data_IF_846878617744
#
_entry.id   IF_846878617744
#
_cell.length_a   1.000
_cell.length_b   1.000
_cell.length_c   1.000
_cell.angle_alpha   90.00
_cell.angle_beta   90.00
_cell.angle_gamma   90.00
#
_symmetry.space_group_name_H-M   'P 1'
#
loop_
_entity.id
_entity.type
_entity.pdbx_description
1 polymer ?
#
# COMPACT_ATOMS: atom_id res chain seq x y z
N UNK A 1 -10.09 9.44 8.64
CA UNK A 1 -9.41 8.29 8.86
C UNK A 1 -10.19 7.03 9.00
N UNK A 2 -11.47 6.77 9.29
CA UNK A 2 -11.82 5.49 9.48
C UNK A 2 -12.21 5.14 7.93
N UNK A 3 -11.94 5.66 6.51
CA UNK A 3 -11.84 4.98 5.66
C UNK A 3 -10.60 4.39 5.07
N UNK A 4 -9.53 5.13 5.56
CA UNK A 4 -7.51 4.55 5.63
C UNK A 4 -7.68 3.19 6.09
N UNK A 5 -8.55 3.03 7.66
CA UNK A 5 -8.38 2.35 8.55
C UNK A 5 -9.09 1.18 7.85
N UNK A 6 -10.52 1.25 7.33
CA UNK A 6 -10.69 0.23 6.95
C UNK A 6 -10.51 -0.83 5.25
N UNK A 7 -10.04 0.50 4.60
CA UNK A 7 -9.15 0.17 3.72
C UNK A 7 -8.01 -0.63 4.00
N UNK A 8 -6.94 -0.42 4.77
CA UNK A 8 -6.19 -1.30 5.38
C UNK A 8 -6.56 -2.40 5.93
N UNK A 9 -7.70 -2.34 6.71
CA UNK A 9 -8.05 -3.47 7.13
C UNK A 9 -8.69 -4.87 6.21
N UNK A 10 -9.24 -4.33 5.40
CA UNK A 10 -9.54 -5.07 3.93
C UNK A 10 -8.08 -5.75 3.26
N UNK A 11 -7.41 -4.69 3.40
CA UNK A 11 -5.93 -4.83 3.02
C UNK A 11 -4.80 -6.29 3.79
N UNK A 12 -5.01 -6.15 4.89
CA UNK A 12 -4.71 -6.88 5.91
C UNK A 12 -5.28 -8.21 6.21
N UNK A 13 -7.11 -8.30 5.83
CA UNK A 13 -7.96 -9.60 5.68
C UNK A 13 -7.04 -10.25 4.30
N UNK A 14 -7.10 -9.70 2.88
CA UNK A 14 -6.91 -10.20 1.51
C UNK A 14 -5.14 -11.08 1.84
N UNK A 15 -4.27 -9.89 2.55
CA UNK A 15 -3.17 -10.22 2.70
C UNK A 15 -2.90 -11.86 3.36
N UNK A 16 -3.58 -11.74 4.40
CA UNK A 16 -3.57 -13.35 5.74
C UNK A 16 -4.14 -14.52 4.82
N UNK A 17 -5.42 -13.55 3.92
CA UNK A 17 -6.16 -14.77 3.27
C UNK A 17 -5.70 -16.73 3.05
N UNK A 18 -4.02 -16.45 2.43
CA UNK A 18 -3.76 -17.89 1.90
C UNK A 18 -3.15 -18.40 3.06
N UNK A 19 -2.44 -17.49 4.24
CA UNK A 19 -2.24 -18.30 5.55
C UNK A 19 -3.63 -18.96 6.04
N UNK A 20 -5.09 -18.05 6.42
CA UNK A 20 -5.79 -18.78 6.82
C UNK A 20 -6.17 -19.82 5.87
N UNK A 21 -6.18 -20.24 4.90
CA UNK A 21 -6.30 -21.16 4.19
C UNK A 21 -5.43 -22.59 4.26
N UNK A 22 -4.18 -21.60 4.40
CA UNK A 22 -3.21 -22.99 5.03
C UNK A 22 -3.71 -23.73 6.40
N UNK A 23 -3.49 -22.68 6.76
CA UNK A 23 -4.11 -23.32 9.06
C UNK A 23 -5.11 -23.52 8.41
N UNK A 24 -6.55 -23.84 7.79
CA UNK A 24 -7.37 -24.40 7.30
C UNK A 24 -7.17 -26.12 7.31
N UNK A 25 -6.17 -26.15 6.11
CA UNK A 25 -6.20 -27.20 5.69
C UNK A 25 -5.43 -28.40 6.24
N UNK A 26 -4.24 -27.67 6.83
CA UNK A 26 -3.18 -28.40 7.49
C UNK A 26 -3.69 -28.73 9.62
N UNK A 27 -4.23 -28.07 9.98
CA UNK A 27 -4.68 -27.79 11.33
C UNK A 27 -5.66 -27.58 12.06
N UNK A 28 -6.56 -26.94 11.05
CA UNK A 28 -7.72 -26.97 11.67
C UNK A 28 -8.58 -28.36 10.68
N UNK A 29 -8.32 -29.44 10.48
CA UNK A 29 -9.40 -30.45 9.88
C UNK A 29 -10.59 -29.91 9.02
N UNK A 30 -10.43 -28.53 8.34
CA UNK A 30 -11.44 -28.04 7.25
C UNK A 30 -12.75 -27.83 7.97
N UNK A 31 -12.08 -27.23 9.34
CA UNK A 31 -13.01 -26.29 10.09
C UNK A 31 -13.81 -25.40 9.26
N UNK A 32 -13.72 -24.69 8.72
CA UNK A 32 -14.07 -23.51 7.12
C UNK A 32 -14.08 -24.79 6.00
N UNK A 33 -15.43 -25.12 5.56
CA UNK A 33 -15.65 -25.72 4.13
C UNK A 33 -16.26 -24.50 3.78
N UNK A 34 -15.48 -24.75 2.25
CA UNK A 34 -16.42 -23.55 1.18
C UNK A 34 -16.42 -21.87 1.42
N UNK A 35 -17.79 -21.90 1.46
CA UNK A 35 -17.99 -20.15 1.85
C UNK A 35 -17.86 -19.49 2.91
N UNK A 36 -17.85 -20.20 4.15
CA UNK A 36 -17.48 -20.07 5.55
C UNK A 36 -16.38 -19.61 5.72
N UNK A 37 -15.43 -19.61 4.98
CA UNK A 37 -14.03 -18.90 5.15
C UNK A 37 -14.45 -18.04 4.85
N UNK A 38 -15.07 -17.08 4.20
CA UNK A 38 -15.23 -15.29 4.08
C UNK A 38 -16.13 -14.80 4.93
N UNK A 39 -16.55 -15.62 6.15
CA UNK A 39 -16.71 -14.92 7.16
C UNK A 39 -15.57 -14.13 8.21
N UNK A 40 -14.55 -15.04 7.84
CA UNK A 40 -13.26 -14.10 8.34
C UNK A 40 -13.28 -12.67 7.48
N UNK A 41 -13.31 -12.69 6.41
CA UNK A 41 -12.89 -11.24 5.64
C UNK A 41 -13.82 -10.25 6.08
N UNK A 42 -14.92 -11.03 6.69
CA UNK A 42 -16.19 -10.02 6.85
C UNK A 42 -16.10 -9.66 8.17
N UNK A 43 -15.75 -10.31 9.29
CA UNK A 43 -15.78 -9.92 11.08
C UNK A 43 -14.64 -8.93 10.92
N UNK A 44 -13.21 -8.99 10.08
CA UNK A 44 -12.13 -8.25 10.43
C UNK A 44 -12.75 -6.85 10.09
N UNK A 45 -13.49 -6.40 8.74
CA UNK A 45 -13.30 -4.77 8.38
C UNK A 45 -14.29 -4.46 9.35
N UNK A 46 -15.48 -5.35 9.51
CA UNK A 46 -16.60 -5.10 10.35
C UNK A 46 -16.29 -4.81 11.69
N UNK A 47 -15.20 -5.52 12.38
CA UNK A 47 -14.69 -4.95 13.47
C UNK A 47 -13.62 -3.97 13.80
N UNK A 48 -13.42 -3.34 12.54
CA UNK A 48 -12.83 -2.40 12.97
C UNK A 48 -13.56 -1.22 12.32
N UNK A 49 -14.79 -0.79 11.63
CA UNK A 49 -15.68 -0.26 11.54
C UNK A 49 -16.68 0.01 12.63
N UNK A 50 -16.76 -1.22 13.91
CA UNK A 50 -17.29 -0.81 15.17
C UNK A 50 -16.72 -0.81 15.86
N UNK A 51 -15.45 -1.23 16.12
CA UNK A 51 -14.43 -0.06 17.00
C UNK A 51 -14.69 1.31 16.77
N UNK A 52 -14.81 1.62 15.69
CA UNK A 52 -14.83 3.39 14.96
C UNK A 52 -15.54 4.04 16.06
N UNK A 53 -17.64 3.18 15.81
CA UNK A 53 -18.64 3.56 16.25
C UNK A 53 -18.46 3.36 17.72
N UNK A 54 -17.96 2.60 18.26
CA UNK A 54 -17.94 2.10 19.96
C UNK A 54 -16.87 2.88 20.76
N UNK A 55 -16.75 3.63 21.39
CA UNK A 55 -15.52 4.26 21.92
C UNK A 55 -15.58 3.71 23.47
N UNK A 56 -16.39 3.37 24.26
CA UNK A 56 -16.59 3.02 25.38
C UNK A 56 -16.06 1.13 25.41
N UNK A 57 -14.94 0.98 26.57
CA UNK A 57 -14.56 -0.66 26.77
C UNK A 57 -15.75 -1.38 26.88
N UNK A 58 -16.78 -1.01 27.28
CA UNK A 58 -17.82 -1.83 27.56
C UNK A 58 -18.54 -2.30 26.44
N UNK A 59 -18.76 -1.34 25.79
CA UNK A 59 -19.52 -1.60 24.37
C UNK A 59 -18.78 -1.86 23.86
N UNK A 60 -17.36 -1.70 23.05
CA UNK A 60 -16.34 -3.20 23.26
C UNK A 60 -16.47 -4.49 23.36
N UNK A 61 -16.73 -4.82 24.94
CA UNK A 61 -16.60 -6.12 24.85
C UNK A 61 -18.03 -7.12 24.80
N UNK A 62 -19.06 -5.95 24.65
CA UNK A 62 -20.50 -6.60 24.76
C UNK A 62 -20.51 -6.82 22.97
N UNK A 63 -19.94 -5.87 21.98
CA UNK A 63 -19.86 -6.09 20.32
C UNK A 63 -18.72 -7.41 19.85
N UNK A 64 -17.95 -7.86 20.76
CA UNK A 64 -16.63 -8.83 20.70
C UNK A 64 -17.75 -10.50 20.93
N UNK A 65 -18.47 -10.31 22.19
CA UNK A 65 -19.04 -11.69 22.95
C UNK A 65 -20.30 -11.69 21.92
N UNK A 66 -20.75 -10.88 21.32
CA UNK A 66 -21.97 -10.66 19.73
C UNK A 66 -21.39 -11.11 18.55
N UNK A 67 -20.27 -10.60 18.15
CA UNK A 67 -19.71 -11.45 17.50
C UNK A 67 -19.66 -12.75 17.44
N UNK A 68 -18.45 -12.66 18.23
CA UNK A 68 -18.28 -14.57 18.66
C UNK A 68 -19.65 -15.28 18.71
N UNK A 69 -20.81 -14.55 19.49
CA UNK A 69 -21.83 -15.70 19.84
C UNK A 69 -22.53 -15.83 18.17
N UNK A 70 -22.64 -15.14 17.65
CA UNK A 70 -22.75 -15.04 16.19
C UNK A 70 -22.36 -16.34 15.28
N UNK A 71 -20.73 -16.39 15.10
CA UNK A 71 -19.82 -16.76 14.62
C UNK A 71 -20.17 -18.21 15.25
N UNK A 72 -20.07 -18.75 16.45
CA UNK A 72 -20.38 -19.87 17.23
C UNK A 72 -22.34 -20.37 16.36
N UNK A 73 -22.99 -19.30 16.52
CA UNK A 73 -24.32 -19.74 15.92
C UNK A 73 -24.25 -20.21 14.41
N UNK A 74 -23.34 -19.63 14.03
CA UNK A 74 -23.52 -19.72 12.71
C UNK A 74 -22.50 -20.75 12.01
N UNK A 75 -21.86 -21.06 12.80
CA UNK A 75 -20.17 -21.82 11.95
C UNK A 75 -20.55 -23.65 12.67
N UNK A 76 -21.27 -24.50 11.96
CA UNK A 76 -21.22 -25.75 12.70
C UNK A 76 -19.96 -26.06 12.39
N UNK A 77 -19.72 -26.08 14.12
CA UNK A 77 -18.34 -26.94 14.31
C UNK A 77 -18.79 -28.16 15.18
N UNK A 78 -17.64 -28.94 14.63
CA UNK A 78 -17.76 -30.62 14.78
C UNK A 78 -17.33 -30.92 16.03
N UNK A 79 -16.45 -30.43 16.79
CA UNK A 79 -16.06 -30.55 17.43
C UNK A 79 -15.95 -29.54 18.87
N UNK A 80 -16.24 -29.50 20.31
CA UNK A 80 -15.31 -28.49 21.20
C UNK A 80 -13.91 -27.86 20.93
N UNK A 81 -13.13 -28.59 20.83
CA UNK A 81 -12.00 -28.36 20.03
C UNK A 81 -11.84 -27.45 18.83
N UNK A 82 -12.61 -27.51 18.13
CA UNK A 82 -12.74 -26.37 17.27
C UNK A 82 -13.50 -25.39 17.42
N UNK A 83 -14.63 -25.44 18.58
CA UNK A 83 -15.32 -24.27 18.76
C UNK A 83 -14.16 -23.13 19.86
N UNK A 84 -13.23 -23.99 20.37
CA UNK A 84 -12.60 -23.06 21.59
C UNK A 84 -11.51 -22.39 20.32
N UNK A 85 -10.74 -23.38 19.24
CA UNK A 85 -9.78 -23.05 18.69
C UNK A 85 -10.72 -22.41 17.66
N UNK A 86 -11.73 -21.54 17.32
CA UNK A 86 -12.59 -21.08 16.24
C UNK A 86 -12.42 -19.41 16.79
N UNK A 87 -12.93 -19.46 17.96
CA UNK A 87 -13.16 -18.47 19.27
C UNK A 87 -12.03 -17.82 19.78
N UNK A 88 -10.75 -18.69 19.40
CA UNK A 88 -9.75 -17.91 19.49
C UNK A 88 -9.00 -17.22 18.45
N UNK A 89 -9.23 -17.74 17.33
CA UNK A 89 -8.94 -17.09 16.05
C UNK A 89 -9.59 -15.41 15.73
N UNK A 90 -11.15 -16.08 16.48
CA UNK A 90 -11.64 -14.80 16.08
C UNK A 90 -11.89 -13.79 16.76
N UNK A 91 -11.45 -13.69 18.10
CA UNK A 91 -10.54 -12.93 19.53
C UNK A 91 -9.64 -12.27 19.12
N UNK A 92 -8.58 -13.01 18.31
CA UNK A 92 -7.42 -12.49 17.47
C UNK A 92 -7.95 -11.46 16.38
N UNK A 93 -8.94 -11.78 15.78
CA UNK A 93 -9.10 -10.94 14.33
C UNK A 93 -9.71 -9.45 14.68
N UNK A 94 -10.41 -10.22 15.95
CA UNK A 94 -11.47 -8.77 16.53
C UNK A 94 -10.59 -7.71 17.45
N UNK A 95 -9.56 -8.05 17.72
CA UNK A 95 -8.71 -7.32 18.66
C UNK A 95 -7.79 -6.76 17.46
N UNK A 96 -7.03 -7.61 16.54
CA UNK A 96 -6.29 -6.67 15.45
C UNK A 96 -7.20 -5.84 14.55
N UNK A 97 -8.56 -5.72 14.30
CA UNK A 97 -9.50 -4.69 13.76
C UNK A 97 -9.28 -3.58 14.31
N UNK A 98 -9.60 -4.00 15.54
CA UNK A 98 -9.67 -2.52 17.08
C UNK A 98 -8.13 -1.97 17.12
N UNK A 99 -7.14 -2.33 16.94
CA UNK A 99 -5.81 -2.01 16.74
C UNK A 99 -5.66 -1.05 15.68
N UNK A 100 -6.24 -0.89 14.53
CA UNK A 100 -6.25 0.01 13.38
C UNK A 100 -7.25 1.40 13.69
N UNK A 101 -7.39 1.30 14.92
CA UNK A 101 -8.32 2.48 15.16
C UNK A 101 -7.09 2.91 16.17
N UNK A 102 -6.94 2.76 16.95
CA UNK A 102 -5.69 3.01 18.53
C UNK A 102 -3.85 3.28 17.18
N UNK A 103 -4.06 2.76 16.29
CA UNK A 103 -2.44 2.96 15.76
C UNK A 103 -2.95 3.38 14.45
N UNK A 104 -1.61 4.17 14.25
CA UNK A 104 -1.68 4.09 12.32
C UNK A 104 -1.50 2.74 11.76
N UNK A 105 -2.57 2.87 10.68
CA UNK A 105 -3.00 1.93 10.08
C UNK A 105 -1.35 1.48 8.95
N UNK A 106 -0.38 1.90 8.66
CA UNK A 106 0.61 1.70 8.23
C UNK A 106 1.82 1.43 9.18
N UNK A 107 1.73 1.40 10.70
CA UNK A 107 2.21 1.35 11.93
C UNK A 107 1.84 -0.31 12.15
N UNK A 108 0.34 -0.52 12.16
CA UNK A 108 -0.46 -1.55 12.18
C UNK A 108 0.13 -2.73 11.66
N UNK A 109 0.42 -2.61 10.30
CA UNK A 109 0.42 -3.66 9.03
C UNK A 109 1.25 -3.00 7.81
N UNK A 110 2.98 -3.17 8.09
CA UNK A 110 3.51 -2.27 7.37
C UNK A 110 3.21 -2.80 5.63
N UNK A 111 3.08 -1.91 4.86
CA UNK A 111 3.13 -2.26 2.92
C UNK A 111 4.45 -3.00 2.61
N UNK A 112 5.80 -2.94 3.54
CA UNK A 112 6.49 -3.76 2.82
C UNK A 112 6.15 -5.35 2.83
N UNK A 113 5.43 -6.35 4.33
CA UNK A 113 5.03 -7.17 4.80
C UNK A 113 3.71 -7.54 3.53
N UNK A 114 3.23 -6.74 2.86
CA UNK A 114 2.23 -7.01 2.09
C UNK A 114 2.34 -7.38 1.00
N UNK A 115 3.59 -6.62 0.08
CA UNK A 115 4.63 -7.37 -0.59
C UNK A 115 5.35 -8.25 -0.78
N UNK A 116 6.43 -8.33 0.27
CA UNK A 116 7.33 -8.92 0.38
C UNK A 116 6.75 -10.57 1.18
N UNK A 117 5.47 -10.43 1.55
CA UNK A 117 5.32 -12.10 2.43
C UNK A 117 3.95 -12.48 1.82
N UNK A 118 2.72 -11.46 1.65
CA UNK A 118 1.77 -12.02 1.45
C UNK A 118 1.41 -12.00 -0.41
N UNK A 119 2.47 -11.54 -1.41
CA UNK A 119 2.26 -11.92 -2.81
C UNK A 119 2.54 -12.96 -3.13
N UNK A 120 4.20 -13.25 -2.29
CA UNK A 120 4.73 -14.81 -2.89
C UNK A 120 3.80 -15.85 -2.23
N UNK A 121 3.08 -15.47 -0.85
CA UNK A 121 2.15 -16.34 -0.48
C UNK A 121 0.86 -16.87 -0.90
N UNK A 122 0.39 -15.80 -2.02
CA UNK A 122 -0.54 -16.48 -3.18
C UNK A 122 -0.14 -17.28 -3.91
N UNK A 123 1.37 -16.92 -4.73
CA UNK A 123 1.77 -17.62 -5.96
C UNK A 123 1.99 -19.19 -5.22
N UNK A 124 2.68 -19.30 -3.59
CA UNK A 124 2.71 -20.83 -3.60
C UNK A 124 1.14 -21.67 -3.16
N UNK A 125 0.42 -20.84 -2.79
CA UNK A 125 -0.84 -21.28 -2.43
C UNK A 125 -1.64 -22.05 -3.77
N UNK A 126 -1.40 -21.12 -5.15
CA UNK A 126 -2.16 -21.20 -6.35
C UNK A 126 -1.25 -22.62 -6.77
N UNK A 127 -0.42 -23.04 -6.53
CA UNK A 127 0.57 -24.41 -6.54
C UNK A 127 -0.38 -25.22 -5.71
N UNK A 128 -0.77 -25.26 -4.70
CA UNK A 128 -1.55 -26.13 -3.77
C UNK A 128 -2.90 -26.37 -3.64
N UNK A 129 -3.57 -25.18 -4.25
CA UNK A 129 -5.37 -25.56 -4.28
C UNK A 129 -5.56 -25.15 -6.16
N UNK A 130 -4.84 -25.07 -6.93
CA UNK A 130 -4.77 -25.61 -8.07
C UNK A 130 -5.92 -26.46 -8.51
N UNK A 131 -7.46 -26.17 -9.45
CA UNK A 131 -8.19 -27.05 -9.66
C UNK A 131 -9.34 -27.41 -7.91
N UNK A 132 -8.61 -27.10 -7.08
CA UNK A 132 -9.69 -26.84 -6.34
C UNK A 132 -10.83 -26.06 -6.14
N UNK A 133 -11.39 -26.30 -5.09
CA UNK A 133 -12.97 -25.04 -5.35
C UNK A 133 -12.72 -23.62 -4.75
N UNK A 134 -11.24 -23.98 -4.03
CA UNK A 134 -10.38 -22.31 -3.17
C UNK A 134 -10.02 -21.42 -4.65
N UNK A 135 -9.35 -22.56 -5.80
CA UNK A 135 -8.70 -21.26 -6.34
C UNK A 135 -9.65 -20.19 -7.11
N UNK A 136 -10.78 -20.50 -7.56
CA UNK A 136 -11.31 -18.93 -7.75
C UNK A 136 -11.25 -17.75 -6.83
N UNK A 137 -12.04 -18.28 -5.37
CA UNK A 137 -11.44 -17.01 -4.33
C UNK A 137 -9.92 -16.64 -4.26
N UNK A 138 -8.59 -17.85 -4.40
CA UNK A 138 -7.46 -17.24 -4.68
C UNK A 138 -6.94 -16.14 -5.68
N UNK A 139 -7.28 -16.84 -6.73
CA UNK A 139 -6.55 -15.66 -7.86
C UNK A 139 -7.84 -14.57 -7.62
N UNK A 140 -9.06 -14.77 -7.47
CA UNK A 140 -9.69 -13.21 -7.17
C UNK A 140 -9.27 -12.27 -5.90
N UNK A 141 -9.39 -12.71 -4.63
CA UNK A 141 -8.17 -11.94 -3.69
C UNK A 141 -7.02 -11.31 -3.83
N UNK A 142 -6.02 -12.25 -4.56
CA UNK A 142 -4.81 -11.80 -4.80
C UNK A 142 -5.15 -10.53 -5.73
N UNK A 143 -5.90 -10.89 -7.14
CA UNK A 143 -5.73 -9.87 -8.26
C UNK A 143 -6.77 -8.57 -7.19
N UNK A 144 -7.85 -7.99 -6.31
CA UNK A 144 -7.95 -7.22 -5.41
C UNK A 144 -7.05 -6.41 -4.89
N UNK A 145 -6.60 -7.80 -4.22
CA UNK A 145 -4.92 -7.24 -3.13
C UNK A 145 -3.84 -6.76 -4.22
N UNK A 146 -3.46 -7.29 -5.43
CA UNK A 146 -2.51 -6.48 -6.23
C UNK A 146 -2.87 -5.14 -6.50
N UNK A 147 -4.37 -4.88 -7.35
CA UNK A 147 -4.99 -3.72 -7.75
C UNK A 147 -4.86 -3.03 -6.14
N UNK A 148 -4.91 -2.77 -5.13
CA UNK A 148 -5.11 -2.22 -4.26
C UNK A 148 -3.81 -1.91 -3.86
N UNK A 149 -2.66 -2.52 -3.79
CA UNK A 149 -1.41 -2.59 -3.44
C UNK A 149 -0.56 -1.43 -4.67
N UNK A 150 -0.73 -1.58 -5.92
CA UNK A 150 -0.38 -1.01 -7.21
C UNK A 150 -1.18 0.79 -6.81
N UNK A 151 -2.37 0.84 -6.40
CA UNK A 151 -2.91 2.25 -5.87
C UNK A 151 -2.23 2.98 -4.37
N UNK A 152 -2.05 2.08 -3.78
CA UNK A 152 -1.33 2.53 -2.90
C UNK A 152 0.32 2.91 -2.85
N UNK A 153 0.79 1.74 -3.16
CA UNK A 153 2.27 2.24 -3.48
C UNK A 153 2.29 3.68 -4.79
N UNK A 154 1.78 3.63 -5.61
CA UNK A 154 1.56 5.12 -6.80
C UNK A 154 1.40 5.87 -5.96
N UNK A 155 0.57 5.77 -4.82
CA UNK A 155 0.17 7.48 -4.26
C UNK A 155 1.23 7.40 -3.58
N UNK A 156 1.86 6.72 -2.91
CA UNK A 156 3.23 7.30 -2.31
C UNK A 156 4.39 7.62 -3.11
N UNK A 157 4.77 7.27 -3.85
CA UNK A 157 5.56 7.44 -4.84
C UNK A 157 5.63 9.00 -5.46
N UNK A 158 4.10 9.17 -5.63
CA UNK A 158 3.65 10.65 -6.30
C UNK A 158 3.87 11.38 -5.13
N UNK A 159 3.75 11.27 -3.83
CA UNK A 159 3.87 12.37 -3.00
C UNK A 159 5.31 12.31 -2.87
N UNK A 160 6.09 11.28 -2.29
CA UNK A 160 7.46 11.46 -2.32
C UNK A 160 7.88 12.38 -3.19
N UNK A 161 7.48 11.92 -4.67
CA UNK A 161 8.37 12.61 -5.47
C UNK A 161 7.95 14.39 -5.58
N UNK A 162 6.31 14.62 -4.82
CA UNK A 162 6.06 15.99 -4.80
C UNK A 162 6.97 17.20 -4.03
N UNK A 163 6.86 16.12 -3.16
CA UNK A 163 7.61 16.24 -1.68
C UNK A 163 9.28 16.80 -1.73
N UNK A 164 9.96 16.07 -2.70
CA UNK A 164 10.94 16.76 -2.89
C UNK A 164 11.13 17.51 -4.29
N UNK A 165 10.33 17.54 -4.61
CA UNK A 165 10.21 19.13 -5.95
C UNK A 165 9.98 20.18 -5.93
N UNK A 166 9.06 20.27 -4.87
CA UNK A 166 8.03 21.46 -4.80
C UNK A 166 8.06 21.96 -3.17
N UNK A 167 8.34 21.03 -2.31
CA UNK A 167 8.35 21.53 -0.35
C UNK A 167 6.61 21.67 -0.36
N UNK A 168 5.53 21.59 -0.96
CA UNK A 168 4.22 21.75 -0.68
C UNK A 168 3.67 19.93 -0.88
N UNK A 169 2.69 20.03 0.27
CA UNK A 169 2.02 18.83 0.61
C UNK A 169 0.75 18.29 -0.34
N UNK A 170 0.47 18.87 -1.07
CA UNK A 170 -0.80 19.39 -2.35
C UNK A 170 -0.76 19.27 -3.50
N UNK A 171 -1.37 17.60 -3.72
CA UNK A 171 -0.98 17.11 -4.90
C UNK A 171 -2.04 17.90 -5.72
N UNK A 172 -1.59 17.78 -7.18
CA UNK A 172 -2.72 18.38 -8.14
C UNK A 172 -3.39 16.80 -8.29
N UNK A 173 -5.45 17.50 -7.94
CA UNK A 173 -6.03 16.29 -8.38
C UNK A 173 -5.95 15.89 -9.20
N UNK A 174 -5.91 16.25 -10.22
CA UNK A 174 -6.12 16.07 -11.87
C UNK A 174 -5.42 14.86 -11.92
N UNK A 175 -3.70 14.78 -11.55
CA UNK A 175 -2.79 13.91 -12.01
C UNK A 175 -2.99 12.37 -11.01
N UNK A 176 -3.67 12.48 -10.02
CA UNK A 176 -4.18 11.49 -9.06
C UNK A 176 -5.25 10.58 -9.76
N UNK A 177 -6.26 11.55 -10.17
CA UNK A 177 -7.30 10.79 -11.10
C UNK A 177 -6.88 10.11 -12.67
N UNK A 178 -6.02 10.95 -13.18
CA UNK A 178 -5.12 10.40 -14.28
C UNK A 178 -4.53 9.18 -14.43
N UNK A 179 -4.06 8.74 -12.91
CA UNK A 179 -3.10 7.90 -12.55
C UNK A 179 -3.90 6.61 -12.27
N UNK A 180 -4.96 6.82 -11.41
CA UNK A 180 -6.12 5.94 -11.00
C UNK A 180 -6.44 5.64 -12.19
N UNK A 181 -6.88 6.70 -13.41
CA UNK A 181 -7.49 5.78 -14.21
C UNK A 181 -6.78 5.42 -15.17
N UNK A 182 -5.63 5.41 -15.33
CA UNK A 182 -4.72 4.39 -15.81
C UNK A 182 -4.07 3.01 -15.83
N UNK A 183 -4.23 2.89 -14.13
CA UNK A 183 -4.03 1.93 -13.05
C UNK A 183 -5.18 0.87 -13.67
N UNK A 184 -6.33 1.84 -13.49
CA UNK A 184 -7.88 1.01 -13.69
C UNK A 184 -7.79 0.82 -15.16
N UNK A 185 -7.44 1.12 -16.05
CA UNK A 185 -7.10 0.49 -17.44
C UNK A 185 -6.20 -0.76 -17.87
N UNK A 186 -5.55 -0.76 -17.41
CA UNK A 186 -4.09 -1.61 -17.48
C UNK A 186 -4.78 -3.00 -16.63
N UNK A 187 -5.35 -2.63 -15.10
CA UNK A 187 -5.70 -3.67 -14.58
C UNK A 187 -7.01 -4.59 -15.51
N UNK A 188 -8.11 -3.92 -16.00
CA UNK A 188 -9.14 -4.15 -16.59
C UNK A 188 -8.21 -5.35 -17.76
N UNK A 189 -7.19 -4.36 -18.91
CA UNK A 189 -6.91 -5.17 -19.49
C UNK A 189 -5.88 -6.88 -19.23
N UNK A 190 -5.09 -6.55 -17.63
CA UNK A 190 -5.12 -8.01 -17.07
C UNK A 190 -5.98 -8.42 -16.71
N UNK A 191 -6.71 -8.69 -16.38
CA UNK A 191 -8.07 -9.13 -16.18
C UNK A 191 -8.72 -9.77 -17.36
N UNK A 192 -8.95 -8.91 -18.46
CA UNK A 192 -9.56 -9.56 -19.50
C UNK A 192 -8.43 -10.40 -20.35
N UNK A 193 -7.32 -10.15 -19.87
CA UNK A 193 -6.25 -11.20 -20.63
C UNK A 193 -5.97 -12.19 -19.45
N UNK A 194 -5.82 -12.42 -18.24
CA UNK A 194 -5.59 -13.98 -17.70
C UNK A 194 -7.76 -14.35 -17.50
N UNK A 195 -8.36 -13.92 -17.69
CA UNK A 195 -10.17 -14.63 -18.12
C UNK A 195 -10.18 -14.96 -19.29
N UNK A 196 -9.22 -14.71 -20.50
CA UNK A 196 -10.21 -14.61 -21.80
C UNK A 196 -11.23 -15.61 -22.01
N UNK A 197 -11.03 -16.44 -21.81
CA UNK A 197 -11.87 -17.95 -21.98
C UNK A 197 -13.31 -17.29 -21.02
N UNK A 198 -13.30 -16.70 -19.96
CA UNK A 198 -14.43 -16.42 -19.32
C UNK A 198 -14.78 -15.11 -20.35
N UNK A 199 -14.14 -14.39 -20.50
CA UNK A 199 -14.64 -13.06 -21.49
C UNK A 199 -15.09 -13.39 -22.52
N UNK A 200 -14.27 -14.66 -23.39
CA UNK A 200 -15.00 -15.17 -25.19
C UNK A 200 -16.33 -15.69 -24.64
N UNK A 201 -17.00 -16.38 -23.56
CA UNK A 201 -17.89 -17.34 -23.39
C UNK A 201 -19.19 -16.33 -22.82
N UNK A 202 -18.56 -14.89 -22.21
CA UNK A 202 -19.26 -13.96 -21.98
C UNK A 202 -19.71 -13.89 -23.05
N UNK A 203 -18.62 -12.95 -24.08
CA UNK A 203 -19.27 -12.36 -25.35
C UNK A 203 -20.01 -13.20 -26.20
N UNK A 204 -20.04 -14.40 -26.08
CA UNK A 204 -20.26 -15.32 -27.31
C UNK A 204 -21.96 -15.28 -26.70
N UNK A 205 -22.27 -15.55 -24.72
CA UNK A 205 -23.41 -15.43 -24.81
C UNK A 205 -23.99 -13.87 -24.75
N UNK A 206 -23.76 -12.82 -24.82
CA UNK A 206 -24.47 -11.46 -25.11
C UNK A 206 -24.88 -11.56 -26.67
N UNK A 207 -23.70 -12.29 -27.43
CA UNK A 207 -24.15 -12.33 -28.82
C UNK A 207 -25.11 -13.57 -29.05
N UNK A 208 -25.37 -14.54 -28.58
CA UNK A 208 -26.54 -15.36 -28.65
C UNK A 208 -28.00 -14.59 -28.37
N UNK A 209 -27.59 -13.65 -27.42
CA UNK A 209 -28.99 -13.09 -26.41
C UNK A 209 -29.52 -11.92 -27.73
N UNK A 210 -28.62 -11.52 -28.06
CA UNK A 210 -28.70 -10.43 -29.86
C UNK A 210 -29.37 -10.91 -30.53
N UNK A 211 -28.93 -12.25 -30.82
CA UNK A 211 -29.40 -12.67 -31.83
C UNK A 211 -30.63 -13.42 -31.69
N UNK A 212 -30.79 -13.71 -30.51
CA UNK A 212 -32.41 -14.50 -29.89
C UNK A 212 -33.38 -12.83 -29.92
N UNK A 213 -32.88 -11.80 -29.90
CA UNK A 213 -33.57 -10.13 -29.72
C UNK A 213 -33.78 -9.89 -30.99
N UNK A 214 -32.69 -9.90 -32.12
CA UNK A 214 -33.57 -9.88 -33.31
C UNK A 214 -33.87 -11.25 -34.12
N UNK A 215 -34.94 -12.05 -33.46
CA UNK A 215 -36.02 -12.55 -33.91
C UNK A 215 -35.64 -13.64 -34.79
N UNK A 216 -34.09 -14.51 -34.67
CA UNK A 216 -34.28 -15.85 -34.75
C UNK A 216 -34.35 -16.61 -33.82
N UNK A 217 -36.00 -16.82 -33.57
CA UNK A 217 -36.97 -17.42 -33.39
C UNK A 217 -36.13 -19.22 -33.97
N UNK A 218 -35.60 -19.67 -33.22
CA UNK A 218 -36.41 -21.61 -33.82
C UNK A 218 -36.10 -21.90 -35.36
N UNK A 219 -34.93 -22.50 -35.38
CA UNK A 219 -35.37 -24.09 -36.14
C UNK A 219 -35.49 -24.85 -34.53
N UNK A 220 -36.79 -25.11 -35.02
CA UNK A 220 -37.40 -26.36 -33.78
C UNK A 220 -36.84 -27.05 -33.27
N UNK A 221 -37.03 -26.90 -31.57
CA UNK A 221 -37.02 -28.16 -30.91
C UNK A 221 -38.41 -28.69 -31.31
N UNK A 222 -38.86 -29.82 -31.73
CA UNK A 222 -40.04 -30.79 -31.31
C UNK A 222 -40.39 -30.85 -29.84
N UNK A 223 -41.84 -30.67 -29.36
CA UNK A 223 -41.80 -31.38 -27.95
C UNK A 223 -41.97 -32.77 -27.60
N UNK A 224 -41.16 -32.64 -26.76
CA UNK A 224 -41.04 -33.79 -26.25
C UNK A 224 -42.56 -34.38 -25.57
N UNK A 225 -43.53 -35.60 -26.40
CA UNK A 225 -44.22 -36.60 -25.80
C UNK A 225 -44.60 -36.55 -24.61
N UNK A 226 -45.48 -35.94 -23.46
CA UNK A 226 -45.34 -37.01 -22.12
C UNK A 226 -45.96 -38.04 -22.05
N UNK A 227 -45.80 -38.86 -21.58
CA UNK A 227 -46.29 -40.29 -20.95
C UNK A 227 -45.11 -40.42 -19.36
N UNK A 228 -45.97 -41.69 -18.64
CA UNK A 228 -45.40 -40.77 -17.03
C UNK A 228 -44.44 -42.25 -17.03
N UNK A 229 -43.46 -42.02 -15.48
CA UNK A 229 -43.24 -43.08 -15.15
C UNK A 229 -41.45 -42.86 -15.08
N UNK A 230 -41.21 -42.88 -12.90
CA UNK A 230 -40.08 -42.57 -13.14
C UNK A 230 -39.31 -44.03 -12.70
N UNK A 231 -38.61 -43.54 -13.88
CA UNK A 231 -37.55 -44.87 -14.08
C UNK A 231 -36.55 -44.38 -13.95
N UNK A 232 -35.40 -45.27 -13.00
CA UNK A 232 -34.49 -44.84 -12.77
C UNK A 232 -33.50 -44.23 -13.97
N UNK A 233 -32.55 -43.44 -13.64
CA UNK A 233 -31.63 -43.05 -14.87
C UNK A 233 -30.16 -43.32 -14.39
N UNK A 234 -29.96 -44.51 -15.66
CA UNK A 234 -28.73 -45.16 -15.59
C UNK A 234 -27.97 -44.23 -16.69
N UNK A 235 -26.68 -43.92 -15.65
CA UNK A 235 -25.57 -42.68 -16.51
C UNK A 235 -25.22 -43.47 -17.16
N UNK A 236 -24.56 -44.79 -17.64
CA UNK A 236 -23.33 -45.30 -18.22
C UNK A 236 -23.50 -45.22 -20.27
N UNK A 237 -24.87 -44.45 -20.60
CA UNK A 237 -25.38 -44.32 -22.31
C UNK A 237 -25.31 -42.77 -21.98
N UNK A 238 -24.85 -41.84 -21.85
CA UNK A 238 -24.20 -40.17 -22.47
C UNK A 238 -23.57 -40.83 -23.56
N UNK A 239 -23.94 -41.10 -24.98
CA UNK A 239 -23.46 -41.08 -26.18
C UNK A 239 -23.11 -39.54 -26.22
N UNK A 240 -21.69 -39.67 -26.67
CA UNK A 240 -20.90 -38.07 -26.67
C UNK A 240 -21.72 -37.61 -27.93
N UNK A 241 -22.48 -37.29 -28.35
CA UNK A 241 -23.00 -36.56 -29.48
C UNK A 241 -22.00 -35.93 -30.50
N UNK A 242 -21.21 -36.05 -31.58
CA UNK A 242 -20.20 -35.46 -32.33
C UNK A 242 -20.19 -33.97 -32.83
N UNK A 243 -19.92 -32.80 -32.28
CA UNK A 243 -19.78 -31.71 -32.11
C UNK A 243 -20.89 -31.20 -33.94
N UNK A 244 -22.24 -31.02 -33.84
CA UNK A 244 -22.90 -30.57 -35.45
C UNK A 244 -22.04 -29.91 -36.02
N UNK A 245 -21.91 -30.08 -37.45
CA UNK A 245 -21.02 -29.78 -38.42
C UNK A 245 -21.14 -28.08 -38.78
N UNK A 246 -22.98 -27.84 -37.96
CA UNK A 246 -22.64 -26.31 -38.13
C UNK A 246 -22.25 -25.82 -36.94
N UNK A 247 -22.05 -26.47 -35.53
CA UNK A 247 -21.39 -25.68 -34.67
C UNK A 247 -19.98 -25.38 -34.71
N UNK A 248 -19.21 -25.92 -35.21
CA UNK A 248 -17.83 -26.30 -35.97
C UNK A 248 -17.81 -24.99 -36.73
N UNK A 249 -18.34 -24.57 -37.95
CA UNK A 249 -18.81 -23.87 -38.85
C UNK A 249 -18.94 -22.29 -37.71
N UNK A 250 -19.89 -22.27 -37.06
CA UNK A 250 -20.02 -20.89 -35.81
C UNK A 250 -19.08 -21.22 -35.28
N UNK A 251 -18.27 -21.64 -34.56
CA UNK A 251 -17.33 -21.68 -33.71
C UNK A 251 -15.81 -20.64 -34.56
N UNK A 252 -15.98 -21.08 -35.84
CA UNK A 252 -14.65 -20.94 -36.86
C UNK A 252 -15.18 -19.28 -37.59
N UNK A 253 -16.52 -19.18 -37.44
CA UNK A 253 -17.12 -18.05 -37.66
C UNK A 253 -16.62 -16.60 -36.69
N UNK A 254 -16.80 -17.42 -35.37
CA UNK A 254 -16.35 -16.69 -34.29
C UNK A 254 -15.15 -16.13 -33.62
N UNK A 255 -14.36 -17.37 -34.20
CA UNK A 255 -12.59 -17.15 -34.15
C UNK A 255 -12.27 -15.82 -34.75
N UNK A 256 -12.77 -15.80 -36.31
CA UNK A 256 -12.36 -15.13 -37.21
C UNK A 256 -12.99 -13.62 -36.65
N UNK A 257 -14.14 -13.22 -36.58
CA UNK A 257 -14.74 -11.96 -35.74
C UNK A 257 -13.64 -11.15 -34.67
N UNK A 258 -13.47 -12.33 -33.63
CA UNK A 258 -12.95 -12.17 -32.82
C UNK A 258 -11.33 -11.36 -33.11
N UNK A 259 -10.43 -12.01 -34.03
CA UNK A 259 -9.48 -11.67 -34.56
C UNK A 259 -9.37 -10.34 -35.43
N UNK A 260 -10.59 -10.50 -36.02
CA UNK A 260 -10.84 -8.88 -36.83
C UNK A 260 -10.99 -7.61 -35.28
N UNK A 261 -12.49 -7.96 -34.57
CA UNK A 261 -12.36 -6.57 -33.35
C UNK A 261 -11.01 -6.72 -32.31
N UNK A 262 -10.38 -8.05 -32.60
CA UNK A 262 -8.88 -7.56 -31.55
C UNK A 262 -7.89 -6.33 -32.88
N UNK A 263 -8.07 -7.12 -33.89
CA UNK A 263 -7.31 -6.73 -34.90
C UNK A 263 -7.43 -4.74 -34.76
N UNK A 264 -8.60 -4.58 -35.45
CA UNK A 264 -9.07 -3.38 -35.24
C UNK A 264 -8.70 -2.47 -33.87
N UNK A 265 -8.82 -2.72 -32.27
CA UNK A 265 -8.62 -2.54 -31.66
C UNK A 265 -6.91 -1.99 -31.54
N UNK A 266 -6.28 -3.24 -31.72
CA UNK A 266 -4.78 -2.75 -32.02
C UNK A 266 -4.67 -1.52 -32.55
N UNK A 267 -5.31 -1.64 -33.60
CA UNK A 267 -4.92 -0.24 -35.25
C UNK A 267 -5.59 0.49 -34.45
N UNK A 268 -6.58 1.00 -33.83
CA UNK A 268 -7.44 2.14 -32.99
C UNK A 268 -6.20 2.22 -31.92
N UNK A 269 -5.66 1.68 -31.35
CA UNK A 269 -5.01 1.75 -30.15
C UNK A 269 -3.25 2.48 -30.73
N UNK A 270 -2.92 1.62 -32.12
CA UNK A 270 -2.11 2.60 -32.59
C UNK A 270 -2.30 3.61 -33.14
N UNK A 271 -3.10 3.60 -33.55
CA UNK A 271 -3.59 5.49 -34.13
C UNK A 271 -4.05 6.39 -32.98
N UNK A 272 -4.70 6.04 -31.58
CA UNK A 272 -4.09 7.23 -30.69
C UNK A 272 -3.01 7.34 -30.21
N UNK A 273 -2.22 6.43 -30.45
CA UNK A 273 -0.61 6.44 -29.44
C UNK A 273 -0.05 7.31 -31.00
N UNK A 274 -0.30 7.44 -32.43
CA UNK A 274 0.47 8.42 -33.11
C UNK A 274 -0.03 9.41 -32.70
N UNK A 275 -1.62 9.68 -32.97
CA UNK A 275 -2.09 10.96 -32.50
C UNK A 275 -1.40 11.63 -31.50
N UNK A 276 -1.66 11.39 -30.38
CA UNK A 276 -1.00 11.56 -29.29
C UNK A 276 0.45 11.92 -29.55
N UNK A 277 1.58 11.56 -30.19
CA UNK A 277 3.04 11.63 -30.39
C UNK A 277 3.34 13.21 -30.92
N UNK A 278 2.88 13.99 -31.73
CA UNK A 278 2.70 14.89 -32.18
C UNK A 278 2.42 16.28 -30.05
N UNK A 279 2.18 15.65 -29.25
CA UNK A 279 1.81 16.40 -28.40
C UNK A 279 2.81 16.40 -27.54
N UNK A 280 3.13 15.36 -27.57
CA UNK A 280 4.51 14.27 -26.54
C UNK A 280 5.69 14.84 -26.99
N UNK A 281 5.52 15.02 -28.27
CA UNK A 281 6.81 15.45 -28.87
C UNK A 281 7.34 16.79 -28.80
N UNK A 282 5.93 17.60 -28.53
CA UNK A 282 6.54 19.34 -27.92
C UNK A 282 6.54 19.38 -26.80
N UNK A 283 6.30 18.45 -26.21
CA UNK A 283 6.92 18.57 -24.29
C UNK A 283 8.06 17.85 -24.62
N UNK A 284 8.46 16.81 -24.98
CA UNK A 284 9.89 16.39 -25.05
C UNK A 284 10.58 17.45 -25.57
N UNK A 285 10.55 18.33 -27.03
CA UNK A 285 11.31 19.34 -27.06
C UNK A 285 11.53 20.20 -26.41
N UNK A 286 10.24 21.05 -25.80
CA UNK A 286 10.63 22.00 -24.47
C UNK A 286 11.37 21.28 -23.41
N UNK A 287 11.10 20.07 -22.99
CA UNK A 287 12.15 19.19 -22.21
C UNK A 287 13.54 19.28 -22.18
N UNK A 288 13.86 18.68 -23.63
CA UNK A 288 15.24 19.12 -24.10
C UNK A 288 16.19 20.46 -24.57
N UNK A 289 14.97 21.40 -24.82
CA UNK A 289 15.43 22.65 -24.72
C UNK A 289 16.07 23.35 -23.61
N UNK A 290 14.94 22.79 -22.53
CA UNK A 290 15.18 23.46 -20.66
C UNK A 290 16.99 22.34 -20.76
N UNK A 291 16.81 21.60 -20.96
CA UNK A 291 18.09 20.63 -20.45
C UNK A 291 19.00 21.08 -21.02
N UNK A 292 18.84 21.20 -22.53
CA UNK A 292 20.18 21.87 -23.22
C UNK A 292 20.59 23.48 -22.59
N UNK A 293 19.66 24.19 -22.74
CA UNK A 293 19.65 25.58 -21.89
C UNK A 293 20.88 25.30 -20.64
N UNK A 294 20.38 24.20 -19.72
CA UNK A 294 20.92 24.07 -18.30
C UNK A 294 22.30 23.42 -18.91
N UNK A 295 22.66 23.18 -19.45
CA UNK A 295 23.67 21.80 -20.36
C UNK A 295 24.55 23.24 -20.76
N UNK A 296 24.23 23.90 -21.36
CA UNK A 296 24.87 25.12 -22.77
C UNK A 296 25.03 26.14 -22.38
N UNK A 297 24.48 26.72 -21.47
CA UNK A 297 24.16 28.01 -20.93
C UNK A 297 24.62 28.67 -19.48
N UNK A 298 25.11 27.00 -19.14
CA UNK A 298 26.29 27.28 -17.69
C UNK A 298 27.63 27.46 -18.58
N UNK A 299 27.97 27.70 -19.42
CA UNK A 299 29.15 27.59 -20.49
C UNK A 299 29.40 29.32 -20.94
N UNK A 300 28.65 29.74 -20.62
CA UNK A 300 28.17 31.67 -20.71
C UNK A 300 28.50 32.29 -19.78
N UNK A 301 27.97 31.60 -18.53
CA UNK A 301 28.37 32.85 -17.10
C UNK A 301 29.38 33.13 -16.65
N UNK A 302 30.66 32.63 -17.18
CA UNK A 302 31.78 32.84 -16.60
C UNK A 302 32.55 33.29 -17.49
N UNK A 303 32.62 34.91 -18.22
CA UNK A 303 33.51 35.21 -18.95
C UNK A 303 33.20 36.62 -18.60
N UNK A 304 33.70 37.10 -17.33
CA UNK A 304 34.26 38.04 -16.10
C UNK A 304 34.98 38.12 -14.84
N UNK A 305 35.78 37.40 -14.73
CA UNK A 305 36.00 38.14 -13.12
C UNK A 305 38.21 37.03 -13.73
N UNK A 306 38.95 37.85 -14.21
CA UNK A 306 40.63 37.57 -13.38
C UNK A 306 41.29 36.05 -13.02
N UNK A 307 41.76 35.38 -14.52
CA UNK A 307 42.75 34.93 -13.52
C UNK A 307 44.16 35.06 -12.86
N UNK A 308 43.88 34.33 -11.45
CA UNK A 308 44.94 33.85 -11.07
C UNK A 308 44.92 32.81 -10.12
N UNK A 309 44.83 31.69 -10.15
CA UNK A 309 45.39 30.41 -9.13
C UNK A 309 45.11 28.98 -10.04
N UNK A 310 45.74 28.42 -10.39
CA UNK A 310 45.85 27.18 -10.85
C UNK A 310 44.93 26.31 -9.66
N UNK A 311 44.00 25.57 -10.08
CA UNK A 311 43.03 24.58 -9.18
C UNK A 311 42.79 23.68 -10.28
N UNK A 312 43.32 22.67 -10.18
CA UNK A 312 43.32 21.16 -11.19
C UNK A 312 41.75 20.34 -10.86
N UNK A 313 40.53 20.76 -11.67
CA UNK A 313 39.65 20.20 -11.25
C UNK A 313 39.78 18.77 -12.21
N UNK A 314 39.81 17.87 -10.96
CA UNK A 314 40.13 16.85 -11.44
C UNK A 314 38.48 16.02 -11.77
N UNK A 315 38.35 15.10 -12.65
CA UNK A 315 37.11 14.48 -13.36
C UNK A 315 36.52 14.20 -12.64
N UNK A 316 35.38 13.87 -11.46
CA UNK A 316 34.24 13.15 -11.33
C UNK A 316 33.59 12.42 -11.72
N UNK A 317 34.66 11.13 -11.58
CA UNK A 317 34.27 9.98 -11.83
C UNK A 317 33.03 9.57 -11.04
N UNK A 318 31.81 9.05 -11.34
CA UNK A 318 30.64 8.51 -10.29
C UNK A 318 31.07 7.74 -9.56
N UNK A 319 31.55 7.99 -8.35
CA UNK A 319 31.72 6.92 -7.17
C UNK A 319 30.63 6.85 -6.99
N UNK A 320 29.90 5.13 -7.31
CA UNK A 320 28.50 4.76 -6.94
C UNK A 320 29.12 3.91 -5.17
N UNK A 321 30.06 3.85 -4.99
CA UNK A 321 30.20 3.29 -3.70
C UNK A 321 29.96 4.37 -2.39
N UNK A 322 30.10 5.98 -2.78
CA UNK A 322 30.00 6.96 -2.07
C UNK A 322 28.78 6.64 -1.62
N UNK A 323 27.35 6.87 -2.75
CA UNK A 323 26.18 6.86 -3.01
C UNK A 323 25.58 6.23 -2.32
N UNK A 324 26.29 4.88 -2.44
CA UNK A 324 25.78 3.29 -1.29
C UNK A 324 25.74 3.89 -0.28
N UNK A 325 27.13 4.45 0.55
CA UNK A 325 27.60 4.45 1.96
C UNK A 325 26.31 6.24 2.41
N UNK A 326 26.08 6.91 1.65
CA UNK A 326 25.57 7.93 1.95
C UNK A 326 23.81 7.53 2.23
N UNK A 327 23.33 6.59 1.66
CA UNK A 327 21.92 6.05 1.80
C UNK A 327 21.89 4.78 3.41
N UNK A 328 23.26 4.44 3.53
CA UNK A 328 23.42 3.44 5.00
C UNK A 328 23.29 4.25 5.57
N UNK A 329 23.31 5.60 5.29
CA UNK A 329 23.86 6.66 6.92
C UNK A 329 22.56 6.68 7.03
N UNK A 330 22.16 7.21 6.16
CA UNK A 330 20.54 8.10 5.95
C UNK A 330 19.65 6.43 6.25
N UNK A 331 19.56 5.70 6.02
CA UNK A 331 18.82 4.44 6.69
C UNK A 331 19.43 3.73 8.15
N UNK A 332 20.47 4.47 8.70
CA UNK A 332 21.30 4.46 10.04
C UNK A 332 20.07 5.32 10.40
N UNK A 333 20.16 6.75 9.93
CA UNK A 333 19.39 8.00 10.93
C UNK A 333 18.11 8.09 11.24
N UNK A 334 17.37 7.11 11.15
CA UNK A 334 16.02 7.23 10.98
C UNK A 334 15.70 5.67 11.94
N UNK A 335 16.42 5.43 12.80
CA UNK A 335 16.03 4.41 13.90
C UNK A 335 16.88 5.80 15.14
N UNK A 336 15.77 6.38 15.49
CA UNK A 336 15.49 6.98 16.81
C UNK A 336 15.83 5.88 17.49
N UNK A 337 17.06 5.63 17.93
CA UNK A 337 17.48 4.93 19.37
C UNK A 337 17.35 6.18 20.57
N UNK A 338 15.77 5.88 20.98
CA UNK A 338 15.30 6.10 21.91
C UNK A 338 16.76 6.28 23.15
N UNK A 339 17.00 7.40 22.77
CA UNK A 339 18.55 7.34 24.08
C UNK A 339 17.80 7.42 25.50
N UNK A 340 17.94 6.12 26.17
CA UNK A 340 17.56 6.28 27.72
C UNK A 340 18.45 7.28 28.56
N UNK A 341 17.75 8.46 29.17
CA UNK A 341 18.38 9.73 29.43
C UNK A 341 18.45 9.48 30.71
N UNK A 342 18.26 8.53 31.46
CA UNK A 342 18.83 7.71 32.72
C UNK A 342 20.23 7.09 32.61
N UNK A 343 20.73 6.65 31.37
CA UNK A 343 21.86 6.47 31.10
C UNK A 343 22.98 6.65 30.49
N UNK A 344 22.93 8.40 30.58
CA UNK A 344 23.52 9.43 29.87
C UNK A 344 24.32 10.09 30.75
N UNK A 345 26.03 10.15 31.13
CA UNK A 345 26.35 11.12 31.75
C UNK A 345 25.74 12.56 31.91
N UNK A 346 26.24 12.95 32.84
CA UNK A 346 25.51 14.56 32.86
C UNK A 346 26.17 15.25 31.91
N UNK A 347 27.32 15.07 31.72
CA UNK A 347 27.53 16.03 29.82
C UNK A 347 27.05 15.83 29.29
N UNK A 348 27.04 14.44 29.02
CA UNK A 348 26.03 14.04 27.60
C UNK A 348 24.71 14.38 27.45
N UNK A 349 23.89 14.50 28.49
CA UNK A 349 22.71 15.20 28.81
C UNK A 349 22.20 16.81 28.89
N UNK A 350 23.11 17.66 29.00
CA UNK A 350 23.48 19.17 28.57
C UNK A 350 23.62 19.05 27.25
N UNK A 351 24.66 17.94 26.79
CA UNK A 351 24.95 18.23 25.07
C UNK A 351 23.63 18.07 24.24
N UNK A 352 23.08 17.03 24.27
CA UNK A 352 21.79 16.47 23.71
C UNK A 352 20.59 17.48 24.56
N UNK A 353 20.11 18.13 24.93
CA UNK A 353 19.45 19.20 25.68
C UNK A 353 19.92 20.15 24.91
N UNK A 354 21.08 20.67 24.90
CA UNK A 354 21.57 21.88 23.60
C UNK A 354 20.94 21.34 22.75
N UNK A 355 21.26 19.98 22.09
CA UNK A 355 21.00 20.08 20.29
C UNK A 355 19.59 19.66 20.10
N UNK A 356 18.38 19.54 21.23
CA UNK A 356 17.46 19.44 21.00
C UNK A 356 16.82 20.92 21.20
N UNK A 357 17.36 22.08 21.63
CA UNK A 357 17.09 23.29 21.50
C UNK A 357 17.52 24.11 20.09
N UNK A 358 18.55 23.26 19.66
CA UNK A 358 19.11 23.45 18.41
C UNK A 358 17.93 23.39 16.88
N UNK A 359 17.22 21.79 17.18
CA UNK A 359 16.69 21.71 16.69
C UNK A 359 14.97 22.09 16.57
N UNK A 360 14.95 22.79 17.94
CA UNK A 360 13.52 23.92 18.09
C UNK A 360 13.59 24.86 17.14
N UNK A 361 15.36 25.52 17.52
CA UNK A 361 15.52 26.62 17.34
C UNK A 361 15.60 26.62 15.30
N UNK A 362 15.93 25.50 14.63
CA UNK A 362 15.51 25.50 13.35
C UNK A 362 13.98 25.31 12.47
N UNK A 363 13.32 24.52 13.59
CA UNK A 363 11.70 24.41 13.13
C UNK A 363 11.14 25.80 12.97
N UNK A 364 11.78 26.95 14.05
CA UNK A 364 11.08 28.21 14.66
C UNK A 364 12.05 28.89 13.27
N UNK A 365 12.74 28.40 12.03
CA UNK A 365 13.22 29.16 11.19
C UNK A 365 15.27 30.12 11.57
N UNK A 366 15.27 29.64 12.64
CA UNK A 366 16.58 30.33 12.78
C UNK A 366 17.77 29.25 12.55
N UNK A 367 18.51 29.51 11.74
CA UNK A 367 19.59 28.77 11.55
C UNK A 367 20.34 28.60 12.55
N UNK A 368 21.02 27.77 12.70
CA UNK A 368 22.22 27.50 13.55
C UNK A 368 23.58 27.71 12.62
N UNK A 369 24.51 28.75 12.97
CA UNK A 369 25.78 28.46 12.62
C UNK A 369 26.69 28.61 13.67
N UNK A 370 27.78 27.21 13.08
CA UNK A 370 29.19 26.61 13.62
C UNK A 370 30.17 28.36 14.14
N UNK A 371 30.11 29.12 13.88
CA UNK A 371 30.90 30.24 14.29
C UNK A 371 30.50 30.69 15.72
N UNK A 372 28.78 30.58 15.82
CA UNK A 372 28.60 31.15 17.02
C UNK A 372 28.79 30.80 18.37
N UNK A 373 28.87 31.48 19.14
CA UNK A 373 28.73 30.96 20.19
C UNK A 373 27.32 30.19 21.03
N UNK A 374 27.35 29.60 21.96
CA UNK A 374 26.33 29.01 22.55
C UNK A 374 25.40 30.18 23.30
N UNK A 375 25.93 31.04 23.97
CA UNK A 375 25.58 32.38 24.36
C UNK A 375 24.77 32.99 23.24
N UNK A 376 25.73 33.56 22.06
CA UNK A 376 25.20 33.94 20.98
C UNK A 376 23.57 33.18 20.05
N UNK A 377 23.90 32.29 19.94
CA UNK A 377 22.64 31.19 19.75
C UNK A 377 21.65 31.38 20.29
N UNK A 378 21.69 30.67 21.75
CA UNK A 378 20.48 30.88 22.78
C UNK A 378 19.47 32.41 23.27
N UNK A 379 20.78 33.32 22.53
CA UNK A 379 20.29 34.64 22.53
C UNK A 379 19.15 35.60 21.60
N UNK A 380 19.64 34.68 20.05
CA UNK A 380 18.31 34.59 19.09
C UNK A 380 17.54 33.59 19.38
N UNK A 381 17.52 32.55 20.16
CA UNK A 381 15.68 32.29 20.73
C UNK A 381 14.77 33.15 20.74
N UNK A 382 14.00 32.84 20.29
CA UNK A 382 12.81 33.75 20.76
C UNK A 382 12.22 33.27 22.63
N UNK A 383 12.17 34.31 23.60
CA UNK A 383 12.01 34.17 24.84
C UNK A 383 11.18 33.24 25.03
N UNK A 384 9.43 33.09 24.15
CA UNK A 384 8.60 32.21 24.46
C UNK A 384 9.47 30.56 24.52
N UNK A 385 10.42 30.01 24.20
CA UNK A 385 10.76 29.09 24.86
C UNK A 385 11.43 28.45 26.27
N UNK A 386 11.20 29.87 26.97
CA UNK A 386 12.14 30.07 27.96
C UNK A 386 10.85 30.86 28.92
N UNK A 387 10.29 29.55 29.72
CA UNK A 387 9.46 30.38 30.80
C UNK A 387 9.96 30.90 31.96
N UNK A 388 11.21 31.54 32.31
CA UNK A 388 11.44 31.59 33.09
C UNK A 388 13.38 32.54 32.90
N UNK A 389 12.92 33.98 33.18
CA UNK A 389 13.91 35.01 32.64
C UNK A 389 15.34 34.60 32.81
N UNK A 390 15.90 33.81 33.90
CA UNK A 390 17.08 32.93 34.30
C UNK A 390 17.64 31.53 33.20
N UNK A 391 16.67 31.18 32.74
CA UNK A 391 17.10 29.60 31.92
C UNK A 391 18.09 29.74 31.26
N UNK A 392 17.74 30.91 30.29
CA UNK A 392 19.00 31.18 29.31
C UNK A 392 20.61 31.40 29.82
N UNK A 393 20.74 31.60 30.59
CA UNK A 393 21.85 32.35 31.17
C UNK A 393 22.31 30.89 32.39
N UNK A 394 21.07 29.88 32.82
CA UNK A 394 21.71 28.83 33.56
C UNK A 394 21.98 27.37 32.43
N UNK A 395 21.42 27.94 31.56
CA UNK A 395 21.82 26.57 30.12
C UNK A 395 23.06 27.19 29.79
N UNK A 396 23.33 28.48 29.11
CA UNK A 396 24.63 28.62 29.45
C UNK A 396 26.08 28.26 29.66
N UNK A 397 25.79 28.30 30.82
CA UNK A 397 26.69 27.71 31.96
C UNK A 397 27.08 26.45 32.16
N UNK A 398 25.57 25.62 32.26
CA UNK A 398 25.75 24.28 32.11
C UNK A 398 26.70 23.59 30.86
N UNK A 399 26.23 24.23 29.64
CA UNK A 399 26.80 23.72 28.63
C UNK A 399 28.35 24.33 28.39
N UNK A 400 28.53 25.16 28.91
CA UNK A 400 29.71 25.68 29.13
C UNK A 400 30.59 24.55 30.13
N UNK A 401 30.37 24.46 31.11
CA UNK A 401 30.88 23.20 32.32
C UNK A 401 30.99 22.12 31.69
N UNK A 402 30.12 21.91 30.91
CA UNK A 402 30.03 20.47 30.05
C UNK A 402 30.83 20.44 29.18
N UNK A 403 30.96 21.12 28.61
CA UNK A 403 31.81 21.85 27.15
C UNK A 403 33.70 21.89 27.91
N UNK A 404 33.90 23.07 29.07
CA UNK A 404 35.48 23.01 29.15
C UNK A 404 35.76 22.62 30.71
N UNK A 405 34.63 22.48 31.83
CA UNK A 405 35.42 22.00 32.59
C UNK A 405 35.60 20.31 32.97
N UNK A 406 36.65 19.57 33.54
CA UNK A 406 36.43 18.47 34.00
C UNK A 406 35.74 17.78 35.08
N UNK A 407 34.83 18.59 36.14
CA UNK A 407 34.32 18.52 37.16
C UNK A 407 32.81 17.92 36.54
N UNK A 408 32.33 17.46 37.50
CA UNK A 408 31.11 16.42 37.73
C UNK A 408 29.82 17.78 37.46
N UNK A 409 28.76 17.69 36.85
CA UNK A 409 27.56 18.88 36.83
C UNK A 409 27.01 17.70 37.63
N UNK A 410 26.19 19.05 38.44
CA UNK A 410 24.81 18.10 39.38
C UNK A 410 23.66 18.61 38.67
N UNK A 411 22.51 17.33 38.49
CA UNK A 411 21.52 17.33 38.14
C UNK A 411 20.92 18.52 37.27
N UNK A 412 20.61 17.72 35.67
CA UNK A 412 20.08 18.37 34.72
C UNK A 412 18.09 17.68 34.55
N UNK A 413 17.94 17.00 35.43
CA UNK A 413 16.71 16.36 35.56
C UNK A 413 15.54 17.71 35.65
N UNK A 414 15.90 18.90 35.92
CA UNK A 414 14.63 19.42 36.49
C UNK A 414 14.24 20.35 34.79
N UNK A 415 15.70 20.38 34.31
CA UNK A 415 15.78 21.27 33.09
C UNK A 415 14.52 20.60 31.82
N UNK A 416 14.51 19.30 31.93
CA UNK A 416 14.05 18.57 30.57
C UNK A 416 12.40 18.55 30.97
N UNK A 417 11.69 18.47 31.93
CA UNK A 417 10.30 18.53 32.27
C UNK A 417 10.14 20.02 31.52
N UNK A 418 10.67 21.21 31.72
CA UNK A 418 10.22 22.07 30.99
C UNK A 418 10.43 22.10 29.55
N UNK A 419 11.57 21.99 28.80
CA UNK A 419 11.09 21.71 27.48
C UNK A 419 9.78 20.41 27.04
N UNK A 420 9.41 19.67 28.07
CA UNK A 420 8.70 18.85 27.01
C UNK A 420 7.21 19.50 27.23
N UNK A 421 7.32 20.09 28.38
CA UNK A 421 5.77 21.28 28.94
C UNK A 421 5.14 22.09 27.58
N UNK A 422 6.46 22.68 26.49
CA UNK A 422 5.93 23.55 25.75
C UNK A 422 6.51 23.04 24.24
N UNK A 423 5.97 21.71 24.15
CA UNK A 423 5.59 20.68 22.95
C UNK A 423 4.38 20.65 23.24
#
# INVERSE_FOLDING_TARGET
>A
MLKRAWLYSILESLSLFPFFLWMNTLFLSQLFSGELLLIYFIVYPLSTGLAFIYQHFIARAFFTTGILALVVYFVPFSSTFQVVTGCFIFCILIQRGVMYRLSDPEAAFPRTLMWTISLPSYFVSYFFYHSNRYEGWLVGSALILIINLLIITNQEHLITKERDQYGKTTMLGTIRRQNFMYLGMLMVSLFLLLRYNVVATGLVFVLKQLFKLLGQNELAQTPPEELPGPQSMDLSNIEIREPSAFALIVDKILEVIMVVIVSLAIVGLLYLLIKRLPVIGKQIEVAMKRMFNIIFNRRRAVSFVKASAYEDETSQVFHLGEWLNQRKLLFKREKTVTIRWQTLSTKKQVRYLYEQLIKKGESLGISYQVSLTAKEYLKSLPERLFDEDEWQQHLTELYNKARYSTHDVHSVAHYIKQLERND
#
